data_IF_041570439471
#
_entry.id   IF_041570439471
#
_cell.length_a   1.000
_cell.length_b   1.000
_cell.length_c   1.000
_cell.angle_alpha   90.00
_cell.angle_beta   90.00
_cell.angle_gamma   90.00
#
_symmetry.space_group_name_H-M   'P 1'
#
loop_
_entity.id
_entity.type
_entity.pdbx_description
1 polymer ?
#
# COMPACT_ATOMS: atom_id res chain seq x y z
N UNK A 1 -15.72 27.00 0.32
CA UNK A 1 -17.04 26.27 0.49
C UNK A 1 -16.74 26.15 2.30
N UNK A 2 -18.35 26.41 2.89
CA UNK A 2 -17.97 26.87 4.28
C UNK A 2 -17.91 25.57 5.52
N UNK A 3 -17.05 25.39 6.46
CA UNK A 3 -16.87 24.69 7.08
C UNK A 3 -17.68 24.90 8.33
N UNK A 4 -18.71 24.94 8.08
CA UNK A 4 -19.63 24.91 9.57
C UNK A 4 -20.23 23.57 9.86
N UNK A 5 -19.08 23.03 10.66
CA UNK A 5 -19.46 21.40 11.69
C UNK A 5 -18.48 21.59 12.78
N UNK A 6 -19.52 21.71 14.01
CA UNK A 6 -18.97 21.52 15.03
C UNK A 6 -17.93 21.44 15.72
N UNK A 7 -17.18 22.46 16.68
CA UNK A 7 -16.22 21.86 17.06
C UNK A 7 -15.84 21.22 18.79
N UNK A 8 -17.33 20.31 18.68
CA UNK A 8 -16.96 19.60 19.96
C UNK A 8 -17.13 17.67 19.84
N UNK A 9 -17.26 17.53 18.41
CA UNK A 9 -16.77 16.22 17.80
C UNK A 9 -15.34 15.95 17.38
N UNK A 10 -14.66 16.83 17.35
CA UNK A 10 -13.81 17.39 16.56
C UNK A 10 -12.56 16.70 16.89
N UNK A 11 -12.69 16.17 18.44
CA UNK A 11 -11.33 15.66 18.95
C UNK A 11 -11.00 14.25 18.93
N UNK A 12 -12.41 13.52 18.47
CA UNK A 12 -11.97 12.36 18.18
C UNK A 12 -11.60 11.51 16.72
N UNK A 13 -12.43 12.75 15.37
CA UNK A 13 -11.50 12.97 14.57
C UNK A 13 -10.37 13.11 13.93
N UNK A 14 -9.99 13.66 14.54
CA UNK A 14 -8.50 14.11 14.72
C UNK A 14 -7.49 13.19 14.71
N UNK A 15 -7.87 12.80 15.88
CA UNK A 15 -6.67 11.24 15.78
C UNK A 15 -6.42 10.16 14.93
N UNK A 16 -7.82 9.73 14.31
CA UNK A 16 -7.95 8.92 13.13
C UNK A 16 -7.60 9.07 11.89
N UNK A 17 -7.89 10.80 11.84
CA UNK A 17 -7.23 11.51 10.15
C UNK A 17 -5.66 11.35 10.47
N UNK A 18 -5.02 11.23 11.64
CA UNK A 18 -3.25 11.37 12.09
C UNK A 18 -3.22 10.39 11.64
N UNK A 19 -3.71 9.10 12.56
CA UNK A 19 -4.12 7.64 11.48
C UNK A 19 -3.57 6.93 10.26
N UNK A 20 -4.97 7.60 9.73
CA UNK A 20 -5.90 7.34 8.19
C UNK A 20 -4.35 8.41 7.55
N UNK A 21 -3.81 9.34 8.06
CA UNK A 21 -2.53 9.97 6.67
C UNK A 21 -1.41 9.21 6.87
N UNK A 22 -0.64 8.83 7.95
CA UNK A 22 0.26 8.09 8.15
C UNK A 22 -0.45 6.49 7.45
N UNK A 23 -1.33 5.62 7.46
CA UNK A 23 -1.62 4.69 6.90
C UNK A 23 -1.64 4.97 5.29
N UNK A 24 -1.76 6.52 4.68
CA UNK A 24 -1.45 6.22 3.45
C UNK A 24 -0.19 6.82 2.98
N UNK A 25 0.20 7.07 3.60
CA UNK A 25 1.64 7.12 3.67
C UNK A 25 2.83 6.28 3.69
N UNK A 26 2.20 5.30 4.39
CA UNK A 26 2.72 3.72 4.55
C UNK A 26 2.97 3.31 3.03
N UNK A 27 1.84 3.29 2.95
CA UNK A 27 0.77 2.56 1.92
C UNK A 27 1.89 3.21 0.40
N UNK A 28 1.88 4.38 0.09
CA UNK A 28 2.79 4.64 -0.99
C UNK A 28 4.12 4.59 -0.76
N UNK A 29 5.10 4.30 0.57
CA UNK A 29 5.93 4.21 0.61
C UNK A 29 6.24 2.88 0.11
N UNK A 30 5.05 1.78 0.68
CA UNK A 30 5.38 0.10 0.34
C UNK A 30 5.11 -0.13 -1.39
N UNK A 31 4.24 0.72 -1.86
CA UNK A 31 3.91 0.40 -3.20
C UNK A 31 5.07 1.08 -4.02
N UNK A 32 5.95 1.92 -3.96
CA UNK A 32 7.35 2.29 -4.64
C UNK A 32 8.43 0.80 -4.09
N UNK A 33 8.58 0.95 -2.48
CA UNK A 33 9.10 -0.33 -2.40
C UNK A 33 9.26 -1.23 -3.02
N UNK A 34 7.58 -1.95 -3.11
CA UNK A 34 7.62 -3.11 -3.88
C UNK A 34 7.64 -2.87 -5.44
N UNK A 35 7.75 -1.93 -6.03
CA UNK A 35 8.32 -1.59 -7.47
C UNK A 35 9.41 -1.65 -7.65
N UNK A 36 9.90 -0.60 -6.65
CA UNK A 36 11.55 -0.58 -6.93
C UNK A 36 12.33 -1.59 -6.47
N UNK A 37 11.80 -2.72 -5.96
CA UNK A 37 12.56 -3.95 -5.47
C UNK A 37 12.68 -4.91 -6.53
N UNK A 38 11.29 -5.00 -7.10
CA UNK A 38 10.73 -6.11 -8.58
C UNK A 38 11.44 -5.15 -9.96
N UNK A 39 11.99 -3.51 -9.82
CA UNK A 39 13.02 -3.13 -10.71
C UNK A 39 14.25 -3.38 -10.84
N UNK A 40 14.83 -3.73 -9.31
CA UNK A 40 16.01 -4.28 -9.46
C UNK A 40 16.24 -5.51 -9.61
N UNK A 41 15.47 -6.41 -9.42
CA UNK A 41 15.58 -7.68 -10.15
C UNK A 41 15.63 -7.81 -11.44
N UNK A 42 14.90 -6.84 -12.19
CA UNK A 42 14.75 -7.26 -13.37
C UNK A 42 15.95 -6.57 -14.30
N UNK A 43 16.57 -5.39 -13.78
CA UNK A 43 17.70 -5.14 -14.13
C UNK A 43 18.46 -5.62 -13.85
N UNK A 44 18.84 -6.62 -12.32
CA UNK A 44 19.93 -7.81 -12.65
C UNK A 44 19.82 -8.74 -13.57
N UNK A 45 18.64 -9.11 -13.57
CA UNK A 45 18.85 -10.04 -15.14
C UNK A 45 19.00 -9.54 -16.42
N UNK A 46 19.07 -8.37 -16.90
CA UNK A 46 19.05 -7.30 -18.17
C UNK A 46 20.78 -7.20 -17.86
N UNK A 47 21.21 -6.92 -16.77
CA UNK A 47 22.98 -6.60 -17.07
C UNK A 47 23.69 -7.88 -16.87
N UNK A 48 23.14 -8.75 -16.33
CA UNK A 48 23.97 -10.07 -16.31
C UNK A 48 23.63 -10.75 -17.64
N UNK A 49 22.74 -10.67 -18.06
CA UNK A 49 22.28 -11.17 -20.05
C UNK A 49 23.30 -10.60 -21.20
N UNK A 50 23.40 -8.94 -20.88
CA UNK A 50 24.03 -8.29 -21.15
C UNK A 50 25.34 -8.57 -21.73
N UNK A 51 25.94 -8.84 -20.69
CA UNK A 51 27.17 -9.09 -19.95
C UNK A 51 27.22 -10.15 -21.03
N UNK A 52 26.47 -11.33 -21.18
CA UNK A 52 26.80 -12.61 -21.91
C UNK A 52 26.65 -11.98 -23.17
N UNK A 53 26.03 -11.20 -23.58
CA UNK A 53 25.87 -10.79 -25.24
C UNK A 53 27.11 -10.28 -25.63
N UNK A 54 27.33 -9.44 -24.60
CA UNK A 54 29.03 -8.46 -24.91
C UNK A 54 29.69 -10.01 -24.78
N UNK A 55 29.93 -10.48 -24.51
CA UNK A 55 31.02 -12.05 -24.67
C UNK A 55 30.62 -12.92 -26.04
N UNK A 56 29.74 -13.13 -26.58
CA UNK A 56 29.33 -13.58 -27.44
C UNK A 56 29.63 -12.83 -28.63
N UNK A 57 29.31 -11.59 -28.92
CA UNK A 57 29.80 -10.58 -29.95
C UNK A 57 31.46 -10.79 -30.19
N UNK A 58 32.06 -10.80 -28.26
CA UNK A 58 33.37 -10.68 -28.74
C UNK A 58 34.29 -11.65 -29.33
N UNK A 59 33.29 -12.97 -29.30
CA UNK A 59 33.59 -14.64 -30.19
C UNK A 59 34.03 -14.27 -31.53
N UNK A 60 33.28 -12.96 -31.87
CA UNK A 60 33.57 -13.04 -33.46
C UNK A 60 34.88 -12.71 -33.85
N UNK A 61 35.59 -11.79 -33.18
CA UNK A 61 36.92 -11.28 -33.49
C UNK A 61 38.30 -12.06 -32.39
N UNK A 62 37.95 -13.06 -31.53
CA UNK A 62 38.70 -13.73 -30.69
C UNK A 62 38.86 -14.72 -30.96
N UNK A 63 38.90 -15.67 -31.59
CA UNK A 63 39.29 -17.47 -31.54
C UNK A 63 40.27 -17.86 -31.22
N UNK A 64 40.04 -19.59 -31.44
CA UNK A 64 41.40 -19.75 -31.06
C UNK A 64 42.84 -19.65 -31.74
N UNK A 65 42.71 -19.05 -33.29
CA UNK A 65 44.35 -18.67 -33.69
C UNK A 65 44.56 -17.37 -32.79
N UNK A 66 43.40 -16.55 -32.43
CA UNK A 66 44.62 -15.55 -31.85
C UNK A 66 45.19 -15.90 -30.89
N UNK A 67 46.31 -14.74 -30.72
CA UNK A 67 47.20 -14.74 -29.42
C UNK A 67 46.43 -14.81 -28.21
N UNK A 68 45.02 -14.17 -28.44
CA UNK A 68 44.53 -13.52 -27.06
C UNK A 68 43.23 -14.50 -26.48
N UNK A 69 42.75 -15.90 -27.69
CA UNK A 69 41.43 -16.53 -27.42
C UNK A 69 41.54 -17.48 -26.36
N UNK A 70 42.47 -18.23 -25.83
CA UNK A 70 42.37 -18.76 -24.03
C UNK A 70 42.36 -17.95 -23.43
N UNK A 71 42.58 -16.45 -22.83
CA UNK A 71 42.07 -15.89 -22.25
C UNK A 71 40.88 -15.59 -22.69
N UNK A 72 39.97 -14.92 -23.97
CA UNK A 72 38.67 -14.77 -23.88
C UNK A 72 38.37 -16.04 -23.68
N UNK A 73 38.32 -17.23 -24.25
CA UNK A 73 37.52 -18.12 -23.39
C UNK A 73 37.29 -18.56 -22.24
N UNK A 74 37.75 -18.02 -21.37
CA UNK A 74 38.27 -18.07 -19.83
C UNK A 74 37.39 -17.13 -19.28
N UNK A 75 37.23 -15.68 -20.21
CA UNK A 75 36.31 -14.58 -19.80
C UNK A 75 34.76 -14.75 -20.40
N UNK A 76 34.41 -15.59 -21.63
CA UNK A 76 33.01 -16.13 -21.76
C UNK A 76 32.26 -16.74 -20.75
N UNK A 77 33.40 -17.98 -20.25
CA UNK A 77 33.45 -19.38 -19.35
C UNK A 77 32.42 -18.57 -17.99
N UNK A 78 33.35 -17.33 -17.59
CA UNK A 78 33.63 -16.91 -16.46
C UNK A 78 32.22 -16.22 -16.39
N UNK A 79 31.74 -14.96 -17.79
CA UNK A 79 30.84 -14.52 -17.63
C UNK A 79 29.24 -15.53 -17.83
N UNK A 80 29.05 -16.38 -18.78
CA UNK A 80 28.51 -17.75 -18.37
C UNK A 80 28.32 -18.05 -17.09
N UNK A 81 29.21 -18.56 -16.41
CA UNK A 81 29.19 -19.43 -14.99
C UNK A 81 28.43 -18.24 -14.40
N UNK A 82 28.16 -16.86 -14.21
CA UNK A 82 27.99 -15.48 -13.37
C UNK A 82 26.71 -15.39 -13.96
N UNK A 83 25.45 -15.82 -15.32
CA UNK A 83 24.97 -15.73 -15.56
C UNK A 83 23.99 -16.80 -14.97
N UNK A 84 24.42 -18.27 -14.98
CA UNK A 84 24.14 -19.69 -14.59
C UNK A 84 23.79 -18.81 -12.47
N UNK A 85 24.77 -18.74 -11.92
CA UNK A 85 24.57 -18.27 -10.78
C UNK A 85 23.77 -17.70 -10.48
N UNK A 86 23.90 -16.14 -11.06
CA UNK A 86 22.51 -15.22 -11.17
C UNK A 86 21.08 -15.61 -11.12
N UNK A 87 20.71 -16.64 -12.43
CA UNK A 87 19.54 -16.77 -11.90
C UNK A 87 19.42 -18.74 -11.14
N UNK A 88 20.22 -19.06 -10.99
CA UNK A 88 19.88 -20.39 -9.54
C UNK A 88 19.82 -19.72 -8.72
N UNK A 89 21.06 -19.15 -7.86
CA UNK A 89 20.86 -18.60 -6.75
C UNK A 89 20.32 -17.24 -6.12
N UNK A 90 20.76 -16.26 -7.35
CA UNK A 90 20.24 -14.62 -6.80
C UNK A 90 18.73 -14.89 -6.72
N UNK A 91 18.26 -14.88 -8.16
CA UNK A 91 16.86 -14.42 -8.32
C UNK A 91 15.85 -15.31 -7.06
N UNK A 92 16.46 -16.87 -7.10
CA UNK A 92 15.44 -17.48 -6.15
C UNK A 92 15.37 -16.99 -4.58
N UNK A 93 16.76 -16.53 -3.89
CA UNK A 93 17.29 -15.84 -2.98
C UNK A 93 16.23 -14.69 -2.96
N UNK A 94 16.70 -13.61 -3.92
CA UNK A 94 15.95 -12.47 -3.67
C UNK A 94 14.28 -12.03 -4.22
N UNK A 95 13.96 -13.22 -4.59
CA UNK A 95 12.09 -13.44 -4.52
C UNK A 95 11.99 -13.73 -3.43
N UNK A 96 12.61 -14.96 -2.64
CA UNK A 96 11.65 -15.29 -1.00
C UNK A 96 12.17 -14.72 0.21
N UNK A 97 13.50 -13.70 -0.21
CA UNK A 97 13.92 -13.10 0.73
C UNK A 97 13.59 -11.40 0.73
N UNK A 98 13.35 -11.26 -0.15
CA UNK A 98 12.85 -9.76 -0.59
C UNK A 98 11.30 -9.51 -0.81
N UNK A 99 11.53 -9.88 -2.46
CA UNK A 99 9.98 -9.43 -3.04
C UNK A 99 8.74 -10.25 -2.47
N UNK A 100 9.02 -11.53 -1.93
CA UNK A 100 7.60 -11.63 -1.10
C UNK A 100 7.45 -11.32 -0.07
N UNK A 101 8.22 -11.00 0.78
CA UNK A 101 7.79 -10.25 2.07
C UNK A 101 7.14 -9.05 1.70
N UNK A 102 8.26 -8.24 0.84
CA UNK A 102 7.09 -7.00 0.21
C UNK A 102 6.18 -6.87 -0.22
N UNK A 103 5.62 -8.14 -1.04
CA UNK A 103 4.53 -8.35 -2.00
C UNK A 103 3.70 -8.82 -1.04
N UNK A 104 3.74 -9.50 0.08
CA UNK A 104 2.52 -9.71 1.07
C UNK A 104 2.03 -8.60 2.05
N UNK A 105 3.44 -7.96 2.87
CA UNK A 105 3.16 -6.90 3.06
C UNK A 105 2.50 -5.64 2.64
N UNK A 106 2.59 -5.41 1.06
CA UNK A 106 1.79 -4.53 0.34
C UNK A 106 0.30 -4.96 -0.16
N UNK A 107 0.35 -6.21 -0.06
CA UNK A 107 -1.18 -6.88 -0.35
C UNK A 107 -1.99 -6.61 1.17
N UNK A 108 -1.89 -6.11 1.99
CA UNK A 108 -2.47 -5.93 3.34
C UNK A 108 -3.49 -4.77 2.88
N UNK A 109 -2.59 -3.63 2.48
CA UNK A 109 -3.37 -2.45 2.20
C UNK A 109 -5.27 -2.31 0.75
N UNK A 110 -5.15 -2.73 0.17
CA UNK A 110 -6.53 -3.30 -0.23
C UNK A 110 -7.69 -3.40 1.15
N UNK A 111 -7.37 -4.01 1.54
CA UNK A 111 -8.66 -4.38 2.41
C UNK A 111 -8.81 -3.44 3.86
N UNK A 112 -7.55 -2.89 3.94
CA UNK A 112 -7.12 -1.71 5.55
C UNK A 112 -7.89 -0.45 4.66
N UNK A 113 -7.84 -0.23 3.60
CA UNK A 113 -8.58 1.04 2.33
C UNK A 113 -10.00 0.58 2.57
N UNK A 114 -10.38 -0.83 2.67
CA UNK A 114 -11.59 -0.87 2.77
C UNK A 114 -12.46 -1.10 3.57
N UNK A 115 -11.89 -0.84 4.99
CA UNK A 115 -12.07 -0.56 6.34
C UNK A 115 -12.27 0.73 6.28
N UNK A 116 -11.39 1.27 5.83
CA UNK A 116 -11.25 2.99 6.11
C UNK A 116 -12.57 3.39 5.29
N UNK A 117 -12.79 2.90 4.28
CA UNK A 117 -13.92 3.41 3.33
C UNK A 117 -15.45 3.06 4.35
N UNK A 118 -15.14 1.99 4.89
CA UNK A 118 -16.61 1.92 5.91
C UNK A 118 -16.98 2.44 6.52
N UNK A 119 -15.80 2.70 7.73
CA UNK A 119 -15.33 3.77 8.61
C UNK A 119 -16.28 4.90 8.19
N UNK A 120 -15.83 5.73 7.51
CA UNK A 120 -16.06 6.93 6.35
C UNK A 120 -17.04 6.87 6.38
N UNK A 121 -17.90 5.70 5.78
CA UNK A 121 -19.36 5.96 5.42
C UNK A 121 -20.47 5.69 6.56
N UNK A 122 -19.79 5.35 7.61
CA UNK A 122 -20.72 5.24 9.17
C UNK A 122 -20.45 6.24 9.66
N UNK A 123 -19.69 7.24 9.62
CA UNK A 123 -19.12 8.61 10.19
C UNK A 123 -20.24 9.31 9.30
N UNK A 124 -20.21 9.65 7.69
CA UNK A 124 -21.28 10.03 7.05
C UNK A 124 -23.11 10.17 7.65
N UNK A 125 -22.89 9.05 7.81
CA UNK A 125 -24.49 8.16 8.10
C UNK A 125 -24.86 8.79 9.75
N UNK A 126 -23.94 9.05 10.77
CA UNK A 126 -24.28 9.49 11.97
C UNK A 126 -24.14 10.93 11.68
N UNK A 127 -23.26 11.63 11.16
CA UNK A 127 -23.34 13.09 10.69
C UNK A 127 -24.39 13.86 10.28
N UNK A 128 -25.04 12.68 9.24
CA UNK A 128 -26.57 13.23 8.68
C UNK A 128 -27.80 13.24 9.92
N UNK A 129 -27.76 11.98 10.60
CA UNK A 129 -28.92 11.46 11.89
C UNK A 129 -28.96 12.68 12.88
N UNK A 130 -27.07 12.86 13.02
CA UNK A 130 -27.23 14.57 13.88
C UNK A 130 -27.58 15.77 13.47
N UNK A 131 -27.14 15.67 12.24
CA UNK A 131 -28.16 17.15 11.32
C UNK A 131 -29.49 16.98 11.14
N UNK A 132 -30.06 15.79 11.00
CA UNK A 132 -31.56 15.70 11.58
C UNK A 132 -31.82 15.89 13.06
N UNK A 133 -31.94 15.57 13.85
CA UNK A 133 -31.86 15.64 15.10
C UNK A 133 -31.85 17.23 15.60
N UNK A 134 -30.93 18.01 14.99
CA UNK A 134 -30.26 19.20 15.21
C UNK A 134 -31.26 20.21 14.60
N UNK A 135 -32.16 20.03 13.23
CA UNK A 135 -32.70 20.68 12.95
C UNK A 135 -34.65 20.44 13.50
N UNK A 136 -34.67 19.12 14.26
CA UNK A 136 -35.83 19.11 14.94
C UNK A 136 -35.50 19.82 15.89
N UNK A 137 -34.77 20.16 16.95
CA UNK A 137 -34.58 20.55 18.18
C UNK A 137 -34.54 22.35 17.77
N UNK A 138 -33.93 22.52 16.22
CA UNK A 138 -34.17 23.80 16.03
C UNK A 138 -35.47 24.55 15.41
N UNK A 139 -36.40 23.67 14.46
CA UNK A 139 -37.49 23.99 14.19
C UNK A 139 -38.22 22.18 14.47
N UNK A 140 -38.93 22.29 16.09
CA UNK A 140 -39.94 21.24 16.38
C UNK A 140 -41.20 21.14 15.81
N UNK A 141 -40.75 19.95 15.25
CA UNK A 141 -42.13 19.08 14.84
C UNK A 141 -43.23 19.37 14.93
N UNK A 142 -44.73 19.45 14.68
CA UNK A 142 -46.11 19.29 15.10
C UNK A 142 -46.52 17.75 15.76
N UNK A 143 -45.65 16.93 15.74
CA UNK A 143 -45.19 15.14 15.66
C UNK A 143 -44.14 15.41 16.85
N UNK A 144 -44.84 15.05 17.94
CA UNK A 144 -43.89 14.66 19.08
C UNK A 144 -43.16 13.68 19.07
N UNK A 145 -43.54 12.88 18.47
CA UNK A 145 -42.71 11.40 18.10
C UNK A 145 -41.85 11.69 16.97
N UNK A 146 -41.49 12.55 16.31
CA UNK A 146 -40.21 12.84 15.20
C UNK A 146 -39.01 12.95 16.47
N UNK A 147 -38.97 13.89 17.08
CA UNK A 147 -37.66 13.60 17.31
C UNK A 147 -36.83 13.12 18.35
N UNK A 148 -38.04 12.37 19.23
CA UNK A 148 -37.58 10.52 19.79
C UNK A 148 -37.04 9.93 18.64
N UNK A 149 -37.38 9.94 17.61
CA UNK A 149 -37.17 8.61 16.76
C UNK A 149 -35.75 9.15 16.14
N UNK A 150 -35.72 10.55 15.48
CA UNK A 150 -34.19 10.87 15.16
C UNK A 150 -33.35 10.60 16.10
N UNK A 151 -33.13 11.07 17.46
CA UNK A 151 -32.53 10.40 18.82
C UNK A 151 -32.02 9.16 18.32
N UNK A 152 -33.19 8.58 18.36
CA UNK A 152 -32.91 6.93 18.44
C UNK A 152 -31.95 6.29 17.17
N UNK A 153 -32.43 7.10 15.84
CA UNK A 153 -31.45 6.63 14.89
C UNK A 153 -30.14 7.20 14.49
N UNK A 154 -30.11 8.32 15.24
CA UNK A 154 -28.56 9.12 15.91
C UNK A 154 -27.57 8.52 16.61
N UNK A 155 -28.33 7.81 17.68
CA UNK A 155 -27.42 6.75 18.82
C UNK A 155 -27.15 5.57 18.22
N UNK A 156 -28.15 4.75 17.60
CA UNK A 156 -27.54 3.66 17.17
C UNK A 156 -26.74 4.38 15.73
N UNK A 157 -26.28 5.11 14.81
CA UNK A 157 -25.23 5.66 13.65
C UNK A 157 -23.95 5.40 14.91
N UNK A 158 -24.36 6.35 16.06
CA UNK A 158 -23.36 6.47 16.79
C UNK A 158 -22.16 5.56 17.61
N UNK A 159 -22.90 4.74 17.83
CA UNK A 159 -22.48 3.58 18.60
C UNK A 159 -22.12 2.35 17.10
N UNK A 160 -22.81 2.57 16.33
CA UNK A 160 -22.09 1.22 14.95
C UNK A 160 -20.60 2.42 14.24
N UNK A 161 -20.62 3.25 14.57
CA UNK A 161 -19.55 4.59 14.04
C UNK A 161 -18.40 4.58 15.10
N UNK A 162 -18.68 4.44 15.94
CA UNK A 162 -17.50 4.37 17.64
C UNK A 162 -16.84 3.40 17.68
N UNK A 163 -18.13 2.32 17.27
CA UNK A 163 -17.29 0.25 17.45
C UNK A 163 -15.84 0.12 16.14
N UNK A 164 -16.45 0.95 14.77
CA UNK A 164 -15.52 0.89 13.81
C UNK A 164 -14.38 1.60 14.07
N UNK A 165 -14.94 3.10 14.33
CA UNK A 165 -13.65 3.78 14.81
C UNK A 165 -12.38 3.40 15.81
N UNK A 166 -12.94 3.21 16.35
CA UNK A 166 -12.44 2.37 18.46
C UNK A 166 -11.22 1.15 17.27
N UNK A 167 -11.97 0.32 16.85
CA UNK A 167 -11.69 -0.56 15.93
C UNK A 167 -10.19 -0.72 14.86
N UNK A 168 -10.52 0.27 13.74
CA UNK A 168 -10.01 0.87 12.91
C UNK A 168 -8.54 1.58 13.50
N UNK A 169 -8.80 2.41 14.90
CA UNK A 169 -7.62 3.44 15.45
C UNK A 169 -6.76 2.73 15.95
N UNK A 170 -7.36 1.31 16.62
CA UNK A 170 -6.35 0.41 17.14
C UNK A 170 -5.48 -0.45 16.19
N UNK A 171 -6.10 -0.87 14.96
CA UNK A 171 -5.53 -1.56 13.84
C UNK A 171 -4.69 -0.96 12.95
N UNK A 172 -4.78 0.53 12.86
CA UNK A 172 -4.26 0.88 11.87
C UNK A 172 -2.55 0.51 12.31
N UNK A 173 -1.53 0.73 10.64
CA UNK A 173 -0.39 0.53 11.02
C UNK A 173 -0.37 1.59 11.68
N UNK A 174 1.25 1.41 13.11
CA UNK A 174 1.32 2.91 13.61
C UNK A 174 2.64 2.84 12.79
#
# INVERSE_FOLDING_TARGET
>A
MAKTGNMGDRSSDREFEEEEKRARQLESKAEKLHKEANGYAKSLREMVGAQVRMATTLEQFYDESTPIGPAYHRYKDAVTKMETQARDEVDASYRTSVLEPIGRYYAYFPEINEAIRRRNKKYLEYDHAKSKVRKLVERPSQDSSKLPQAEHEANIARDMYEALNAQLTSELPK
#
